data_IF_191926631850
#
_entry.id   IF_191926631850
#
_cell.length_a   1.000
_cell.length_b   1.000
_cell.length_c   1.000
_cell.angle_alpha   90.00
_cell.angle_beta   90.00
_cell.angle_gamma   90.00
#
_symmetry.space_group_name_H-M   'P 1'
#
loop_
_entity.id
_entity.type
_entity.pdbx_description
1 polymer ?
#
# COMPACT_ATOMS: atom_id res chain seq x y z
N UNK A 1 -0.98 -14.22 2.13
CA UNK A 1 0.23 -14.29 2.82
C UNK A 1 0.27 -15.63 3.31
N UNK A 2 -0.78 -16.12 4.13
CA UNK A 2 -0.23 -17.36 4.31
C UNK A 2 0.26 -18.60 3.34
N UNK A 3 -0.65 -19.01 2.57
CA UNK A 3 -0.03 -19.97 1.55
C UNK A 3 1.61 -19.97 1.33
N UNK A 4 2.82 -18.61 1.07
CA UNK A 4 3.57 -18.68 0.79
C UNK A 4 4.75 -18.68 2.32
N UNK A 5 4.00 -18.28 3.19
CA UNK A 5 4.21 -18.21 4.61
C UNK A 5 4.67 -19.83 4.69
N UNK A 6 3.26 -20.60 4.71
CA UNK A 6 3.35 -22.24 4.36
C UNK A 6 4.37 -22.87 3.74
N UNK A 7 4.91 -21.99 2.48
CA UNK A 7 6.37 -22.66 1.63
C UNK A 7 7.23 -22.01 1.85
N UNK A 8 7.30 -21.06 3.47
CA UNK A 8 9.02 -20.56 3.68
C UNK A 8 9.11 -21.51 4.89
N UNK A 9 8.05 -22.26 5.68
CA UNK A 9 8.52 -22.41 7.12
C UNK A 9 9.45 -23.84 6.89
N UNK A 10 10.32 -24.08 7.74
CA UNK A 10 11.53 -25.24 7.46
C UNK A 10 10.61 -26.27 8.75
N UNK A 11 10.25 -27.87 7.82
CA UNK A 11 9.85 -28.49 8.52
C UNK A 11 11.10 -29.73 8.88
N UNK A 12 10.39 -30.46 9.70
CA UNK A 12 11.53 -31.31 10.14
C UNK A 12 11.20 -32.68 9.24
N UNK A 13 11.82 -33.63 8.52
CA UNK A 13 11.53 -34.24 7.36
C UNK A 13 11.44 -33.90 6.22
N UNK A 14 11.28 -32.68 5.45
CA UNK A 14 10.76 -32.28 4.31
C UNK A 14 11.93 -31.42 3.86
N UNK A 15 12.46 -31.77 2.58
CA UNK A 15 13.06 -30.85 2.11
C UNK A 15 13.04 -29.62 1.12
N UNK A 16 13.33 -28.63 1.75
CA UNK A 16 12.58 -27.64 1.11
C UNK A 16 13.36 -26.77 0.25
N UNK A 17 13.61 -27.69 -1.23
CA UNK A 17 14.40 -27.20 -1.92
C UNK A 17 14.79 -25.60 -2.35
N UNK A 18 13.66 -25.19 -2.13
CA UNK A 18 13.44 -23.66 -2.27
C UNK A 18 14.05 -22.56 -1.32
N UNK A 19 14.65 -23.35 0.15
CA UNK A 19 15.20 -22.66 1.20
C UNK A 19 16.63 -23.04 0.83
N UNK A 20 17.53 -23.78 0.23
CA UNK A 20 18.56 -24.22 -0.10
C UNK A 20 19.02 -23.38 -1.53
N UNK A 21 18.43 -23.03 -2.25
CA UNK A 21 18.91 -21.94 -3.20
C UNK A 21 18.71 -20.39 -2.83
N UNK A 22 20.14 -19.83 -2.73
CA UNK A 22 20.36 -18.76 -1.98
C UNK A 22 20.10 -17.70 -2.63
N UNK A 23 20.63 -16.92 -3.48
CA UNK A 23 19.85 -16.10 -4.17
C UNK A 23 18.66 -16.35 -5.12
N UNK A 24 18.67 -17.30 -5.70
CA UNK A 24 16.90 -17.62 -5.93
C UNK A 24 15.79 -17.23 -5.42
N UNK A 25 16.55 -17.92 -3.98
CA UNK A 25 15.51 -17.42 -2.81
C UNK A 25 15.06 -15.97 -2.53
N UNK A 26 16.48 -15.41 -2.54
CA UNK A 26 15.97 -14.03 -2.90
C UNK A 26 15.22 -13.31 -3.77
N UNK A 27 15.38 -13.88 -5.02
CA UNK A 27 14.42 -13.09 -6.20
C UNK A 27 13.23 -13.73 -5.67
N UNK A 28 13.04 -15.06 -5.42
CA UNK A 28 11.80 -15.29 -5.21
C UNK A 28 11.13 -14.81 -4.48
N UNK A 29 11.03 -14.15 -3.19
CA UNK A 29 11.16 -13.84 -2.03
C UNK A 29 10.17 -11.77 -2.53
N UNK A 30 11.05 -11.54 -3.26
CA UNK A 30 10.44 -9.98 -3.68
C UNK A 30 9.82 -10.22 -4.99
N UNK A 31 9.76 -11.70 -5.89
CA UNK A 31 8.65 -11.63 -6.53
C UNK A 31 7.32 -11.73 -6.08
N UNK A 32 7.28 -12.55 -4.93
CA UNK A 32 6.21 -12.58 -4.41
C UNK A 32 5.68 -11.60 -3.67
N UNK A 33 6.23 -11.18 -2.78
CA UNK A 33 6.03 -9.84 -2.35
C UNK A 33 5.24 -8.89 -3.39
N UNK A 34 6.30 -8.28 -4.63
CA UNK A 34 5.63 -7.63 -5.40
C UNK A 34 4.16 -8.37 -6.16
N UNK A 35 4.26 -9.15 -6.51
CA UNK A 35 2.85 -9.85 -6.79
C UNK A 35 1.58 -9.86 -5.71
N UNK A 36 1.63 -10.17 -4.67
CA UNK A 36 0.93 -9.90 -3.22
C UNK A 36 0.59 -8.12 -3.53
N UNK A 37 1.48 -7.44 -3.70
CA UNK A 37 1.63 -5.71 -3.21
C UNK A 37 0.40 -5.07 -4.30
N UNK A 38 1.06 -5.97 -6.08
CA UNK A 38 0.49 -6.02 -7.13
C UNK A 38 -0.94 -6.55 -7.01
N UNK A 39 -1.70 -7.17 -6.19
CA UNK A 39 -2.97 -7.37 -6.18
C UNK A 39 -3.80 -6.85 -4.70
N UNK A 40 -2.89 -5.97 -3.89
CA UNK A 40 -3.28 -5.29 -2.50
C UNK A 40 -3.93 -3.80 -3.46
N UNK A 41 -3.06 -3.54 -4.46
CA UNK A 41 -3.05 -2.10 -4.98
C UNK A 41 -4.02 -2.31 -6.13
N UNK A 42 -4.38 -3.33 -6.95
CA UNK A 42 -5.53 -3.88 -7.93
C UNK A 42 -6.83 -3.56 -6.67
N UNK A 43 -7.05 -4.15 -5.49
CA UNK A 43 -7.78 -4.44 -4.70
C UNK A 43 -8.45 -2.95 -3.96
N UNK A 44 -7.44 -2.49 -4.24
CA UNK A 44 -7.49 -0.71 -3.41
C UNK A 44 -8.03 0.13 -4.99
N UNK A 45 -7.38 -0.47 -5.96
CA UNK A 45 -8.27 0.74 -7.05
C UNK A 45 -9.66 0.17 -7.24
N UNK A 46 -9.71 -1.24 -7.37
CA UNK A 46 -11.31 -1.60 -7.55
C UNK A 46 -12.12 -1.29 -6.47
N UNK A 47 -12.11 -1.03 -5.58
CA UNK A 47 -12.77 -1.28 -3.90
C UNK A 47 -13.30 0.53 -3.73
N UNK A 48 -12.39 1.44 -4.24
CA UNK A 48 -12.24 3.08 -3.83
C UNK A 48 -13.87 3.29 -3.26
N UNK A 49 -15.32 2.54 -4.00
CA UNK A 49 -16.29 3.13 -3.59
C UNK A 49 -16.71 2.49 -2.09
N UNK A 50 -16.20 1.77 -2.18
CA UNK A 50 -16.56 0.82 -0.60
C UNK A 50 -15.17 1.24 0.41
N UNK A 51 -14.53 1.66 0.02
CA UNK A 51 -13.25 2.83 1.02
C UNK A 51 -13.73 4.12 1.25
N UNK A 52 -14.86 4.79 0.74
CA UNK A 52 -15.92 5.34 0.91
C UNK A 52 -14.76 6.85 -0.12
N UNK A 53 -14.07 6.40 -0.87
CA UNK A 53 -12.98 7.24 -1.57
C UNK A 53 -14.19 8.66 -2.42
N UNK A 54 -15.60 8.33 -2.93
CA UNK A 54 -16.02 9.51 -3.20
C UNK A 54 -16.07 10.60 -2.22
N UNK A 55 -16.49 10.52 -0.48
CA UNK A 55 -16.49 11.23 0.04
C UNK A 55 -15.22 12.06 0.23
N UNK A 56 -14.02 11.38 0.49
CA UNK A 56 -12.61 12.38 0.08
C UNK A 56 -12.47 13.04 -1.61
N UNK A 57 -13.00 12.61 -2.60
CA UNK A 57 -13.02 13.11 -3.46
C UNK A 57 -13.65 14.23 -3.63
N UNK A 58 -14.74 14.61 -3.51
CA UNK A 58 -16.15 15.65 -3.06
C UNK A 58 -14.93 16.55 -1.61
N UNK A 59 -14.78 15.98 -0.57
CA UNK A 59 -13.91 16.86 0.05
C UNK A 59 -12.63 17.70 -0.45
N UNK A 60 -11.43 16.92 -1.23
CA UNK A 60 -11.16 17.51 -2.01
C UNK A 60 -11.17 18.30 -3.08
N UNK A 61 -12.42 17.65 -4.04
CA UNK A 61 -12.77 18.90 -4.67
C UNK A 61 -13.09 20.00 -4.16
N UNK A 62 -14.06 20.28 -2.90
CA UNK A 62 -13.90 21.24 -2.20
C UNK A 62 -13.08 22.03 -2.15
N UNK A 63 -11.76 21.34 -1.98
CA UNK A 63 -10.88 22.43 -1.18
C UNK A 63 -10.39 22.81 -2.51
N UNK A 64 -9.97 21.62 -3.58
CA UNK A 64 -9.02 22.38 -5.22
C UNK A 64 -10.49 22.83 -5.81
N UNK A 65 -10.99 23.31 -5.64
CA UNK A 65 -12.19 24.04 -6.47
C UNK A 65 -11.97 25.77 -6.82
N UNK A 66 -10.69 25.72 -7.02
CA UNK A 66 -10.16 26.85 -7.89
C UNK A 66 -9.71 26.63 -9.07
N UNK A 67 -9.46 24.91 -9.48
CA UNK A 67 -9.28 24.69 -10.58
C UNK A 67 -10.10 23.90 -11.29
N UNK A 68 -10.03 23.81 -12.26
CA UNK A 68 -10.81 22.94 -13.39
C UNK A 68 -11.58 21.49 -13.70
N UNK A 69 -12.56 20.99 -12.73
CA UNK A 69 -12.40 19.53 -12.57
C UNK A 69 -12.73 18.83 -13.71
N UNK A 70 -12.53 19.43 -14.70
CA UNK A 70 -12.37 18.66 -16.04
C UNK A 70 -11.55 17.19 -16.61
N UNK A 71 -9.91 17.55 -15.88
CA UNK A 71 -9.03 16.79 -16.14
C UNK A 71 -8.22 16.21 -15.26
N UNK A 72 -9.33 16.08 -14.04
CA UNK A 72 -9.14 14.97 -13.13
C UNK A 72 -9.09 13.28 -13.39
N UNK A 73 -8.00 13.07 -14.23
CA UNK A 73 -8.58 11.45 -14.19
C UNK A 73 -8.57 10.40 -12.94
N UNK A 74 -8.63 9.42 -12.81
CA UNK A 74 -9.84 8.71 -12.14
C UNK A 74 -8.86 8.89 -11.23
N UNK A 75 -9.18 9.03 -10.00
CA UNK A 75 -7.97 9.05 -8.34
C UNK A 75 -8.53 8.70 -7.42
N UNK A 76 -7.87 7.37 -7.93
CA UNK A 76 -7.22 6.36 -6.63
C UNK A 76 -7.00 6.77 -5.80
N UNK A 77 -7.59 6.74 -4.40
CA UNK A 77 -6.86 7.30 -3.40
C UNK A 77 -6.28 5.96 -2.31
N UNK A 78 -5.04 5.85 -2.28
CA UNK A 78 -4.53 5.12 -1.31
C UNK A 78 -4.38 5.72 0.57
N UNK A 79 -4.54 4.51 1.45
CA UNK A 79 -5.02 4.95 2.49
C UNK A 79 -3.44 5.70 3.30
N UNK A 80 -3.47 6.13 4.21
CA UNK A 80 -2.07 6.45 4.94
C UNK A 80 -1.20 5.64 5.18
N UNK A 81 -1.72 4.20 5.82
CA UNK A 81 -1.09 2.80 6.25
C UNK A 81 0.09 2.54 5.02
N UNK A 82 -0.69 2.97 3.35
CA UNK A 82 0.64 2.82 2.66
C UNK A 82 1.63 3.78 2.96
N UNK A 83 3.22 3.02 2.89
CA UNK A 83 4.30 3.31 2.92
C UNK A 83 4.50 4.64 1.93
N UNK A 84 5.41 5.53 1.67
CA UNK A 84 5.12 6.57 0.57
C UNK A 84 4.03 7.04 0.15
N UNK A 85 3.29 6.90 0.80
CA UNK A 85 1.38 7.64 0.04
C UNK A 85 1.66 9.37 0.27
N UNK A 86 1.35 10.03 -0.37
CA UNK A 86 0.85 11.38 -0.17
C UNK A 86 0.11 11.78 0.85
N UNK A 87 -0.51 10.56 1.36
CA UNK A 87 -1.06 10.76 3.26
C UNK A 87 -0.40 10.20 3.78
N UNK A 88 0.63 9.92 3.32
CA UNK A 88 1.55 9.01 4.71
C UNK A 88 2.46 9.94 4.88
N UNK A 89 2.94 10.77 4.50
CA UNK A 89 3.61 11.60 4.27
C UNK A 89 3.18 12.84 5.01
N UNK A 90 1.79 13.52 4.27
CA UNK A 90 1.21 14.62 4.98
C UNK A 90 1.33 14.26 6.78
N UNK A 91 0.45 13.23 6.76
CA UNK A 91 0.24 12.74 8.38
C UNK A 91 1.79 12.52 9.20
N UNK A 92 2.15 11.80 8.82
CA UNK A 92 3.69 12.56 9.58
C UNK A 92 4.42 13.63 9.60
N UNK A 93 4.15 14.73 8.48
CA UNK A 93 4.35 15.86 9.03
C UNK A 93 3.29 16.84 9.82
N UNK A 94 2.17 16.26 9.92
CA UNK A 94 1.09 16.89 10.55
C UNK A 94 2.21 16.69 11.92
N UNK A 95 2.09 14.99 12.63
CA UNK A 95 2.67 14.65 13.61
C UNK A 95 3.93 15.75 14.35
N UNK A 96 4.47 15.39 13.05
CA UNK A 96 6.22 15.99 13.46
C UNK A 96 5.26 17.58 13.74
N UNK A 97 4.75 18.77 12.92
CA UNK A 97 4.71 19.96 13.49
C UNK A 97 3.32 19.84 14.82
N UNK A 98 2.41 18.68 15.37
CA UNK A 98 2.07 18.77 16.42
C UNK A 98 3.17 18.47 17.61
N UNK A 99 3.95 17.85 17.61
CA UNK A 99 5.05 17.71 18.59
C UNK A 99 5.67 19.24 18.83
N UNK A 100 6.17 19.45 17.58
CA UNK A 100 6.89 20.56 18.15
C UNK A 100 6.46 21.88 18.38
N UNK A 101 5.06 22.04 18.26
CA UNK A 101 3.86 22.66 19.07
C UNK A 101 3.74 22.87 20.56
N UNK A 102 3.97 21.17 20.90
CA UNK A 102 3.89 20.94 22.63
C UNK A 102 4.38 21.25 23.22
N UNK A 103 5.85 20.86 22.48
CA UNK A 103 7.42 21.22 23.44
C UNK A 103 7.83 22.77 22.88
#
# INVERSE_FOLDING_TARGET
MNFYAYRLTIRQNEFNHLLKCRELLHHFMVDMYAKIESERLLFIRLNQRKLRAEEYIHLRDAIDNDGNAANIGQMVILAATYTSSPRHVNEYAQDAMTYVRKY
#
